data_IF_702083845392
#
_entry.id   IF_702083845392
#
_cell.length_a   1.000
_cell.length_b   1.000
_cell.length_c   1.000
_cell.angle_alpha   90.00
_cell.angle_beta   90.00
_cell.angle_gamma   90.00
#
_symmetry.space_group_name_H-M   'P 1'
#
loop_
_entity.id
_entity.type
_entity.pdbx_description
1 polymer ?
#
# COMPACT_ATOMS: atom_id res chain seq x y z
N UNK A 1 41.36 7.45 -47.54
CA UNK A 1 40.02 7.38 -48.02
C UNK A 1 39.26 8.19 -46.87
N UNK A 2 39.35 9.38 -46.57
CA UNK A 2 38.52 10.10 -47.05
C UNK A 2 37.14 9.50 -46.34
N UNK A 3 36.37 10.74 -45.93
CA UNK A 3 34.88 11.25 -44.75
C UNK A 3 33.72 10.16 -45.32
N UNK A 4 32.59 9.67 -44.27
CA UNK A 4 31.59 11.06 -44.39
C UNK A 4 31.37 10.70 -42.84
N UNK A 5 30.68 11.68 -42.80
CA UNK A 5 29.83 11.84 -41.49
C UNK A 5 28.45 12.34 -42.28
N UNK A 6 27.49 12.38 -41.78
CA UNK A 6 26.05 13.30 -41.82
C UNK A 6 25.58 13.63 -40.63
N UNK A 7 25.23 14.95 -39.99
CA UNK A 7 25.16 15.77 -39.26
C UNK A 7 23.49 15.51 -39.27
N UNK A 8 22.29 16.20 -38.37
CA UNK A 8 20.87 16.32 -38.09
C UNK A 8 20.60 17.16 -39.10
N UNK A 9 19.10 16.64 -39.92
CA UNK A 9 18.36 17.27 -40.70
C UNK A 9 17.37 18.16 -39.94
N UNK A 10 17.05 19.47 -39.47
CA UNK A 10 15.40 19.90 -38.68
C UNK A 10 14.65 19.75 -39.20
N UNK A 11 13.51 19.44 -38.61
CA UNK A 11 12.10 20.33 -38.54
C UNK A 11 11.17 19.70 -36.92
N UNK A 12 10.79 20.86 -36.42
CA UNK A 12 10.06 22.03 -36.46
C UNK A 12 9.08 22.21 -36.26
N UNK A 13 8.47 22.85 -35.84
CA UNK A 13 6.47 23.23 -35.64
C UNK A 13 5.66 21.56 -35.01
N UNK A 14 4.85 21.75 -33.80
CA UNK A 14 4.32 22.85 -33.18
C UNK A 14 3.28 22.09 -31.84
N UNK A 15 3.02 22.95 -31.07
CA UNK A 15 1.35 23.25 -30.46
C UNK A 15 1.06 21.69 -29.57
N UNK A 16 0.25 21.91 -28.62
CA UNK A 16 -0.70 21.54 -28.03
C UNK A 16 0.02 20.86 -26.40
N UNK A 17 -0.24 20.94 -25.42
CA UNK A 17 -1.40 21.92 -24.62
C UNK A 17 -0.78 22.13 -22.78
N UNK A 18 -1.40 23.72 -22.54
CA UNK A 18 -0.79 23.76 -21.46
C UNK A 18 -1.70 22.97 -20.18
N UNK A 19 -1.36 22.74 -19.86
CA UNK A 19 -1.70 22.31 -17.74
C UNK A 19 -1.94 23.68 -17.09
N UNK A 20 -2.93 24.19 -17.24
CA UNK A 20 -2.84 25.18 -16.40
C UNK A 20 -2.72 24.60 -14.46
N UNK A 21 -1.75 25.19 -14.33
CA UNK A 21 -2.09 25.40 -12.49
C UNK A 21 -2.11 26.31 -11.98
N UNK A 22 -3.46 27.17 -11.97
CA UNK A 22 -3.16 28.57 -11.10
C UNK A 22 -3.57 27.92 -9.57
N UNK A 23 -2.00 27.99 -9.04
CA UNK A 23 -2.31 28.33 -7.65
C UNK A 23 -2.54 29.55 -7.36
N UNK A 24 -2.92 30.15 -5.85
CA UNK A 24 -2.71 31.14 -5.59
C UNK A 24 -3.84 32.68 -5.34
N UNK A 25 -4.22 33.04 -4.98
CA UNK A 25 -4.37 34.01 -3.65
C UNK A 25 -5.40 33.91 -3.10
N UNK A 26 -5.65 34.10 -1.34
CA UNK A 26 -5.67 34.91 -0.37
C UNK A 26 -5.31 36.67 -0.77
N UNK A 27 -6.68 36.81 -0.11
CA UNK A 27 -6.43 38.82 -0.03
C UNK A 27 -7.42 38.81 1.10
N UNK A 28 -7.08 39.53 2.24
CA UNK A 28 -7.56 40.47 2.74
C UNK A 28 -8.97 41.22 2.75
N UNK A 29 -9.61 41.16 3.99
CA UNK A 29 -10.74 42.17 3.67
C UNK A 29 -11.49 42.04 5.20
N UNK A 30 -11.31 43.07 6.19
CA UNK A 30 -11.37 43.32 7.29
C UNK A 30 -12.86 44.47 7.40
N UNK A 31 -13.75 44.15 8.43
CA UNK A 31 -14.51 44.57 8.32
C UNK A 31 -15.93 44.80 8.34
N UNK A 32 -17.31 45.35 9.01
CA UNK A 32 -17.63 45.36 10.18
C UNK A 32 -18.75 45.24 10.42
N UNK A 33 -18.75 44.84 11.59
CA UNK A 33 -20.43 45.02 12.24
C UNK A 33 -21.59 44.73 12.25
N UNK A 34 -22.35 43.89 12.05
CA UNK A 34 -23.41 43.94 12.39
C UNK A 34 -24.85 44.32 11.46
N UNK A 35 -25.65 43.42 11.43
CA UNK A 35 -27.31 43.86 10.68
C UNK A 35 -27.72 42.49 9.94
N UNK A 36 -28.37 41.48 10.26
CA UNK A 36 -28.97 41.03 9.09
C UNK A 36 -29.74 39.29 10.03
N UNK A 37 -30.05 39.83 11.08
CA UNK A 37 -30.65 38.57 12.32
C UNK A 37 -32.30 38.18 11.93
N UNK A 38 -32.60 38.28 10.70
CA UNK A 38 -34.17 37.91 10.21
C UNK A 38 -35.04 37.50 9.01
N UNK A 39 -33.79 37.08 7.84
CA UNK A 39 -34.24 36.39 6.84
C UNK A 39 -33.40 34.70 6.59
N UNK A 40 -33.04 34.69 7.74
CA UNK A 40 -32.28 32.94 7.65
C UNK A 40 -33.24 32.10 8.13
N UNK A 41 -34.14 32.19 9.22
CA UNK A 41 -34.81 31.53 9.92
C UNK A 41 -35.78 30.27 8.52
N UNK A 42 -36.58 31.89 7.90
CA UNK A 42 -37.96 30.73 7.22
C UNK A 42 -37.25 30.44 5.71
N UNK A 43 -35.94 30.98 5.15
CA UNK A 43 -35.10 29.99 4.15
C UNK A 43 -34.98 28.61 4.46
N UNK A 44 -34.31 28.62 5.88
CA UNK A 44 -34.06 27.49 6.30
C UNK A 44 -34.86 26.76 6.64
N UNK A 45 -35.87 26.68 7.43
CA UNK A 45 -37.22 26.20 7.72
C UNK A 45 -38.37 25.86 5.68
N UNK A 46 -38.05 26.69 5.20
CA UNK A 46 -38.35 26.08 3.34
C UNK A 46 -37.60 24.88 2.96
N UNK A 47 -36.36 24.77 3.24
CA UNK A 47 -35.20 24.20 2.75
C UNK A 47 -35.35 22.69 3.21
N UNK A 48 -35.84 22.57 4.88
CA UNK A 48 -36.11 21.80 5.98
C UNK A 48 -37.23 20.71 5.37
N UNK A 49 -38.30 21.74 4.99
CA UNK A 49 -39.57 20.93 4.40
C UNK A 49 -39.42 19.90 3.06
N UNK A 50 -38.43 20.79 2.61
CA UNK A 50 -38.72 20.51 0.87
C UNK A 50 -37.38 19.21 0.84
N UNK A 51 -36.48 18.89 1.78
CA UNK A 51 -35.45 17.92 2.18
C UNK A 51 -36.43 16.53 2.78
N UNK A 52 -37.54 17.32 3.53
CA UNK A 52 -38.40 16.15 4.28
C UNK A 52 -39.49 15.52 3.06
N UNK A 53 -39.83 16.55 2.21
CA UNK A 53 -40.64 15.80 1.45
C UNK A 53 -39.88 15.00 0.09
N UNK A 54 -38.79 15.24 -0.37
CA UNK A 54 -37.52 14.51 -1.22
C UNK A 54 -37.09 13.18 -0.66
N UNK A 55 -36.81 13.05 0.80
CA UNK A 55 -37.08 12.20 1.58
C UNK A 55 -37.84 11.21 1.66
N UNK A 56 -39.53 11.48 1.82
CA UNK A 56 -40.22 10.70 1.66
C UNK A 56 -40.61 9.94 0.21
N UNK A 57 -40.38 11.06 -0.92
CA UNK A 57 -40.48 10.17 -2.43
C UNK A 57 -39.69 9.40 -2.49
N UNK A 58 -38.47 9.87 -2.31
CA UNK A 58 -36.66 8.30 -2.42
C UNK A 58 -37.61 7.06 -1.38
N UNK A 59 -38.23 7.23 -0.54
CA UNK A 59 -38.33 6.10 0.51
C UNK A 59 -39.79 5.24 0.13
N UNK A 60 -40.61 5.98 -0.64
CA UNK A 60 -41.66 5.67 -1.55
C UNK A 60 -41.16 5.02 -2.92
N UNK A 61 -40.38 5.72 -3.39
CA UNK A 61 -39.77 5.41 -4.61
C UNK A 61 -38.65 3.96 -4.30
N UNK A 62 -38.15 3.81 -3.21
CA UNK A 62 -37.58 2.36 -2.57
C UNK A 62 -38.11 1.21 -2.40
N UNK A 63 -39.38 1.98 -1.56
CA UNK A 63 -40.45 0.71 -1.24
C UNK A 63 -41.02 0.13 -2.14
N UNK A 64 -41.83 0.66 -3.47
CA UNK A 64 -42.34 0.45 -4.43
C UNK A 64 -41.22 -0.56 -5.41
N UNK A 65 -39.70 0.18 -5.53
CA UNK A 65 -38.92 -0.82 -6.12
C UNK A 65 -38.68 -2.02 -5.66
N UNK A 66 -38.55 -2.24 -3.78
CA UNK A 66 -38.34 -3.38 -3.40
C UNK A 66 -39.58 -3.92 -3.35
N UNK A 67 -40.84 -3.70 -3.62
CA UNK A 67 -42.37 -4.43 -3.79
C UNK A 67 -42.08 -5.06 -5.01
N UNK A 68 -41.82 -4.37 -6.36
CA UNK A 68 -41.98 -4.78 -7.50
C UNK A 68 -40.69 -6.04 -7.38
N UNK A 69 -39.48 -6.03 -7.28
CA UNK A 69 -38.27 -6.94 -7.56
C UNK A 69 -39.07 -8.28 -6.19
N UNK A 70 -39.53 -8.40 -5.08
CA UNK A 70 -40.30 -9.28 -4.87
C UNK A 70 -41.04 -9.82 -5.49
N UNK A 71 -42.06 -8.78 -6.08
CA UNK A 71 -43.54 -9.57 -7.30
C UNK A 71 -42.51 -10.24 -8.29
N UNK A 72 -41.81 -9.56 -8.87
CA UNK A 72 -40.83 -10.38 -9.67
C UNK A 72 -40.51 -11.83 -9.66
N UNK A 73 -39.59 -11.74 -8.33
CA UNK A 73 -38.62 -12.63 -7.56
C UNK A 73 -39.72 -14.08 -7.60
N UNK A 74 -40.89 -13.62 -6.81
CA UNK A 74 -42.03 -14.48 -6.50
C UNK A 74 -42.71 -15.33 -8.11
N UNK A 75 -42.87 -14.63 -9.27
CA UNK A 75 -43.29 -15.15 -10.49
C UNK A 75 -42.58 -15.97 -11.12
N UNK A 76 -40.80 -15.50 -11.18
CA UNK A 76 -39.61 -16.45 -11.14
C UNK A 76 -40.06 -17.58 -10.66
N UNK A 77 -40.00 -17.72 -9.52
CA UNK A 77 -40.13 -18.75 -7.86
C UNK A 77 -40.99 -19.83 -8.65
N UNK A 78 -42.24 -19.54 -9.37
CA UNK A 78 -43.43 -20.28 -10.20
C UNK A 78 -43.34 -20.68 -11.05
N UNK A 79 -42.54 -19.79 -12.45
CA UNK A 79 -41.93 -20.60 -13.17
C UNK A 79 -41.07 -21.01 -13.58
N UNK A 80 -39.95 -21.45 -12.58
CA UNK A 80 -38.58 -21.92 -12.64
C UNK A 80 -38.91 -23.33 -12.87
N UNK A 81 -40.17 -24.28 -11.62
CA UNK A 81 -39.63 -25.83 -11.90
C UNK A 81 -40.19 -26.11 -13.45
N UNK A 82 -41.23 -25.38 -14.08
CA UNK A 82 -41.72 -25.76 -15.71
C UNK A 82 -40.52 -25.51 -16.48
N UNK A 83 -39.77 -24.60 -16.88
CA UNK A 83 -38.21 -24.11 -17.28
C UNK A 83 -37.42 -25.50 -16.87
N UNK A 84 -37.40 -25.87 -16.05
CA UNK A 84 -36.48 -26.81 -15.81
C UNK A 84 -36.86 -28.19 -16.00
N UNK A 85 -37.60 -28.83 -16.09
CA UNK A 85 -38.32 -30.15 -16.19
C UNK A 85 -38.81 -30.00 -17.76
N UNK A 86 -38.50 -28.72 -18.45
CA UNK A 86 -38.71 -28.87 -19.92
C UNK A 86 -37.33 -29.10 -19.99
N UNK A 87 -36.22 -28.46 -19.93
CA UNK A 87 -35.24 -29.18 -19.91
C UNK A 87 -34.36 -29.87 -19.38
N UNK A 88 -35.10 -30.68 -18.45
CA UNK A 88 -34.52 -31.79 -18.12
C UNK A 88 -34.76 -33.00 -19.25
N UNK A 89 -36.10 -33.01 -19.61
CA UNK A 89 -37.00 -33.93 -20.45
C UNK A 89 -36.28 -33.68 -22.35
N UNK A 90 -36.27 -32.55 -22.54
CA UNK A 90 -35.34 -32.56 -23.73
C UNK A 90 -33.86 -32.78 -23.48
N UNK A 91 -33.10 -32.50 -22.77
CA UNK A 91 -31.99 -33.20 -22.49
C UNK A 91 -31.58 -34.35 -22.33
N UNK A 92 -32.95 -35.11 -21.57
CA UNK A 92 -32.52 -36.47 -21.52
C UNK A 92 -32.92 -37.16 -22.71
N UNK A 93 -33.95 -36.62 -23.78
CA UNK A 93 -34.03 -37.30 -25.18
C UNK A 93 -32.51 -37.31 -25.65
N UNK A 94 -32.02 -35.85 -25.84
CA UNK A 94 -30.86 -36.25 -26.18
C UNK A 94 -29.49 -36.85 -25.73
N UNK A 95 -30.03 -37.20 -24.57
CA UNK A 95 -28.70 -38.51 -23.86
C UNK A 95 -29.25 -39.53 -24.37
N UNK A 96 -30.42 -39.46 -24.32
CA UNK A 96 -30.91 -41.02 -24.47
C UNK A 96 -30.60 -41.02 -26.39
N UNK A 97 -30.79 -40.37 -26.88
CA UNK A 97 -30.17 -40.51 -28.52
C UNK A 97 -28.69 -40.38 -28.89
N UNK A 98 -28.12 -40.11 -28.17
CA UNK A 98 -26.62 -39.70 -27.82
C UNK A 98 -25.99 -41.38 -27.38
N UNK A 99 -26.38 -41.45 -26.06
CA UNK A 99 -26.15 -43.20 -25.91
C UNK A 99 -26.54 -43.99 -26.53
N UNK A 100 -27.46 -44.01 -27.59
CA UNK A 100 -28.45 -44.99 -28.19
C UNK A 100 -27.43 -45.02 -29.37
N UNK A 101 -27.09 -43.94 -30.12
CA UNK A 101 -25.92 -43.72 -31.16
C UNK A 101 -24.79 -44.47 -30.90
N UNK A 102 -24.13 -44.15 -29.59
CA UNK A 102 -22.71 -44.94 -29.23
C UNK A 102 -22.85 -46.29 -29.06
N UNK A 103 -24.02 -46.84 -28.27
CA UNK A 103 -24.20 -48.26 -28.24
C UNK A 103 -24.50 -48.57 -29.95
N UNK A 104 -24.96 -47.92 -30.70
CA UNK A 104 -24.87 -48.88 -32.09
C UNK A 104 -23.42 -48.62 -32.56
N UNK A 105 -23.08 -47.48 -32.26
CA UNK A 105 -21.40 -47.35 -32.95
C UNK A 105 -20.36 -48.62 -32.07
N UNK A 106 -20.50 -49.07 -30.85
CA UNK A 106 -20.24 -49.71 -30.52
C UNK A 106 -20.81 -51.22 -30.83
N UNK A 107 -21.38 -52.02 -31.32
CA UNK A 107 -21.79 -53.13 -31.50
C UNK A 107 -21.39 -52.83 -32.78
N UNK A 108 -21.57 -52.24 -33.71
CA UNK A 108 -21.05 -51.94 -35.54
C UNK A 108 -19.75 -52.09 -34.95
N UNK A 109 -18.92 -51.36 -33.82
CA UNK A 109 -17.20 -51.71 -33.59
C UNK A 109 -17.06 -53.07 -33.68
N UNK A 110 -17.84 -53.70 -32.80
CA UNK A 110 -17.78 -55.39 -32.68
C UNK A 110 -17.63 -56.38 -33.63
N UNK A 111 -18.42 -55.77 -34.86
CA UNK A 111 -18.36 -56.26 -36.44
C UNK A 111 -17.37 -55.84 -37.55
N UNK A 112 -16.51 -55.09 -36.87
CA UNK A 112 -15.26 -54.63 -37.65
C UNK A 112 -14.34 -53.92 -36.89
N UNK A 113 -13.50 -55.24 -36.21
CA UNK A 113 -12.49 -54.97 -35.09
C UNK A 113 -11.33 -54.62 -35.66
N UNK A 114 -11.05 -54.54 -37.06
CA UNK A 114 -10.06 -53.98 -37.36
C UNK A 114 -9.88 -52.14 -38.36
N UNK A 115 -10.96 -51.96 -38.52
CA UNK A 115 -11.36 -50.24 -38.70
C UNK A 115 -11.63 -50.05 -37.64
N UNK A 116 -11.92 -50.01 -36.47
CA UNK A 116 -12.23 -49.37 -35.24
C UNK A 116 -11.35 -48.90 -34.35
N UNK A 117 -10.34 -49.73 -34.55
CA UNK A 117 -8.75 -50.04 -33.92
C UNK A 117 -8.22 -48.75 -34.41
N UNK A 118 -8.35 -47.88 -35.99
CA UNK A 118 -7.90 -47.31 -36.15
C UNK A 118 -8.80 -45.79 -36.05
N UNK A 119 -9.46 -46.28 -36.13
CA UNK A 119 -10.60 -44.69 -35.72
C UNK A 119 -10.61 -44.39 -34.13
N UNK A 120 -10.64 -45.33 -33.63
CA UNK A 120 -10.44 -45.44 -31.93
C UNK A 120 -9.04 -44.52 -31.36
N UNK A 121 -8.14 -45.22 -32.27
CA UNK A 121 -6.64 -44.68 -31.90
C UNK A 121 -6.16 -43.40 -32.34
N UNK A 122 -6.84 -42.91 -33.61
CA UNK A 122 -6.90 -41.49 -34.51
C UNK A 122 -7.51 -40.34 -33.44
N UNK A 123 -9.03 -40.98 -32.77
CA UNK A 123 -9.63 -40.25 -31.93
C UNK A 123 -8.75 -40.05 -30.71
N UNK A 124 -8.72 -41.35 -30.15
CA UNK A 124 -7.45 -40.90 -29.13
C UNK A 124 -6.38 -40.35 -29.09
N UNK A 125 -5.55 -40.18 -30.07
CA UNK A 125 -5.03 -38.92 -30.82
C UNK A 125 -5.43 -37.71 -30.27
N UNK A 126 -6.33 -37.37 -30.94
CA UNK A 126 -6.98 -36.00 -30.76
C UNK A 126 -7.50 -35.55 -29.44
N UNK A 127 -8.49 -36.58 -28.83
CA UNK A 127 -8.55 -36.08 -27.35
C UNK A 127 -7.56 -36.03 -26.24
N UNK A 128 -6.70 -36.96 -26.70
CA UNK A 128 -5.93 -36.63 -25.49
C UNK A 128 -4.96 -35.48 -25.42
N UNK A 129 -5.18 -34.64 -23.99
CA UNK A 129 -4.68 -32.87 -24.25
C UNK A 129 -2.83 -32.85 -24.49
N UNK A 130 -2.10 -33.66 -24.43
CA UNK A 130 -0.68 -33.65 -25.09
C UNK A 130 -0.85 -33.69 -26.49
N UNK A 131 -0.85 -35.16 -27.13
CA UNK A 131 -0.68 -34.92 -28.66
C UNK A 131 -1.79 -34.13 -29.22
N UNK A 132 -2.28 -33.36 -28.95
CA UNK A 132 -3.01 -32.54 -29.16
C UNK A 132 -2.61 -31.21 -29.73
N UNK A 133 -2.21 -30.77 -28.10
CA UNK A 133 -0.87 -29.31 -28.13
C UNK A 133 0.54 -29.99 -28.71
N UNK A 134 1.11 -30.62 -29.22
CA UNK A 134 1.74 -31.44 -30.23
C UNK A 134 1.71 -30.79 -31.43
N UNK A 135 0.86 -31.71 -32.11
CA UNK A 135 0.00 -31.22 -33.29
C UNK A 135 0.22 -30.10 -33.65
N UNK A 136 -0.70 -29.43 -32.72
CA UNK A 136 -0.94 -28.04 -32.92
C UNK A 136 0.25 -26.79 -33.21
N UNK A 137 1.33 -27.02 -32.13
CA UNK A 137 2.24 -26.44 -32.10
C UNK A 137 3.20 -27.20 -33.58
N UNK A 138 3.16 -28.46 -33.82
CA UNK A 138 4.43 -28.50 -34.68
C UNK A 138 4.03 -28.28 -36.50
N UNK A 139 2.65 -28.62 -36.66
CA UNK A 139 1.52 -29.05 -38.06
C UNK A 139 1.50 -27.00 -37.94
N UNK A 140 0.77 -26.40 -37.38
CA UNK A 140 0.15 -25.04 -37.64
C UNK A 140 1.44 -24.11 -37.43
N UNK A 141 2.62 -24.07 -37.13
CA UNK A 141 3.47 -23.66 -36.90
C UNK A 141 4.14 -23.63 -38.58
N UNK A 142 4.44 -24.71 -38.84
CA UNK A 142 4.96 -24.77 -40.38
C UNK A 142 3.84 -23.68 -41.55
N UNK A 143 2.65 -24.07 -41.27
CA UNK A 143 1.57 -23.29 -42.03
C UNK A 143 1.41 -21.94 -42.13
N UNK A 144 2.27 -21.48 -40.85
CA UNK A 144 2.36 -19.81 -40.66
C UNK A 144 2.81 -19.26 -41.85
N UNK A 145 2.48 -18.60 -42.93
CA UNK A 145 2.86 -17.49 -43.76
C UNK A 145 4.32 -16.45 -43.59
N UNK A 146 5.07 -16.63 -44.49
CA UNK A 146 6.82 -16.39 -43.92
C UNK A 146 6.55 -14.64 -43.72
N UNK A 147 5.64 -14.02 -44.26
CA UNK A 147 4.92 -12.65 -44.01
C UNK A 147 3.88 -12.58 -42.14
N UNK A 148 3.28 -13.42 -41.89
CA UNK A 148 2.61 -13.14 -40.96
C UNK A 148 3.65 -14.02 -39.62
N UNK A 149 4.81 -14.65 -39.94
CA UNK A 149 6.15 -14.81 -38.86
C UNK A 149 6.65 -13.35 -38.66
N UNK A 150 7.21 -12.62 -40.10
CA UNK A 150 7.77 -11.45 -40.23
C UNK A 150 6.89 -10.31 -39.37
N UNK A 151 5.64 -9.99 -39.58
CA UNK A 151 4.55 -9.10 -39.03
C UNK A 151 4.64 -9.05 -37.42
N UNK A 152 4.44 -10.51 -36.94
CA UNK A 152 4.72 -11.26 -35.69
C UNK A 152 6.15 -10.77 -35.16
N UNK A 153 7.17 -10.87 -35.35
CA UNK A 153 8.30 -10.08 -35.25
C UNK A 153 8.50 -9.06 -34.78
N UNK A 154 8.18 -8.01 -35.79
CA UNK A 154 7.82 -6.88 -36.12
C UNK A 154 7.35 -6.10 -35.19
N UNK A 155 5.93 -6.81 -34.76
CA UNK A 155 5.41 -6.30 -33.57
C UNK A 155 5.78 -6.53 -32.38
N UNK A 156 6.42 -7.70 -32.05
CA UNK A 156 6.98 -8.30 -30.82
C UNK A 156 8.35 -7.20 -30.93
N UNK A 157 9.44 -6.79 -31.84
CA UNK A 157 10.38 -6.10 -31.78
C UNK A 157 9.80 -4.71 -31.23
N UNK A 158 9.20 -4.30 -31.67
CA UNK A 158 7.95 -2.83 -31.19
C UNK A 158 7.67 -2.63 -29.55
N UNK A 159 7.33 -4.06 -29.32
CA UNK A 159 6.13 -4.34 -27.92
C UNK A 159 7.44 -4.53 -26.98
N UNK A 160 8.68 -4.90 -27.28
CA UNK A 160 10.43 -5.06 -26.54
C UNK A 160 11.01 -3.93 -26.51
N UNK A 161 10.58 -3.06 -27.51
CA UNK A 161 11.23 -1.42 -27.24
C UNK A 161 10.51 -0.71 -26.58
N UNK A 162 9.46 -0.48 -26.49
CA UNK A 162 8.73 -0.13 -25.62
C UNK A 162 9.07 -0.12 -24.36
N UNK A 163 9.01 -1.46 -23.91
CA UNK A 163 8.95 -2.18 -22.47
C UNK A 163 10.68 -1.86 -21.68
N UNK A 164 11.50 -1.66 -22.83
CA UNK A 164 12.58 -1.67 -22.48
C UNK A 164 13.25 0.32 -22.12
N UNK A 165 12.18 0.88 -22.99
CA UNK A 165 12.76 2.34 -22.76
C UNK A 165 11.32 2.84 -21.76
N UNK A 166 10.51 2.07 -21.17
CA UNK A 166 9.95 2.34 -20.02
C UNK A 166 10.90 1.79 -18.61
N UNK A 167 11.44 0.61 -18.71
CA UNK A 167 12.46 0.29 -17.97
C UNK A 167 14.00 1.03 -17.78
N UNK A 168 14.01 1.69 -18.37
CA UNK A 168 15.74 2.57 -18.49
C UNK A 168 14.88 3.86 -18.03
N UNK A 169 13.98 4.54 -18.24
CA UNK A 169 13.25 5.76 -17.41
C UNK A 169 13.31 5.51 -15.72
N UNK A 170 12.70 4.26 -15.50
CA UNK A 170 12.46 3.66 -14.52
C UNK A 170 13.96 3.71 -13.76
N UNK A 171 14.75 2.90 -14.43
CA UNK A 171 15.57 2.56 -13.75
C UNK A 171 16.42 3.72 -13.69
N UNK A 172 16.86 4.57 -14.25
CA UNK A 172 17.31 6.10 -13.78
C UNK A 172 17.11 6.60 -12.76
N UNK A 173 14.94 6.87 -11.95
CA UNK A 173 14.67 7.17 -11.09
C UNK A 173 14.95 6.66 -10.29
N UNK A 174 15.32 5.30 -10.43
CA UNK A 174 15.55 4.37 -9.03
C UNK A 174 16.77 4.48 -8.54
N UNK A 175 18.02 4.60 -9.54
CA UNK A 175 19.33 4.98 -9.59
C UNK A 175 19.30 6.32 -8.71
N UNK A 176 18.73 7.66 -9.11
CA UNK A 176 18.67 8.72 -8.83
C UNK A 176 18.59 8.78 -7.20
N UNK A 177 17.21 7.97 -6.70
CA UNK A 177 16.90 7.81 -5.27
C UNK A 177 17.86 7.37 -4.59
N UNK A 178 18.22 6.01 -5.01
CA UNK A 178 19.28 5.51 -4.47
C UNK A 178 20.56 6.35 -4.52
N UNK A 179 20.76 6.69 -5.13
CA UNK A 179 22.47 7.64 -4.63
C UNK A 179 22.19 8.56 -4.05
N UNK A 180 20.66 9.65 -4.04
CA UNK A 180 20.54 10.49 -3.00
C UNK A 180 20.93 9.59 -1.76
N UNK A 181 19.94 8.43 -1.29
CA UNK A 181 19.89 8.09 -0.01
C UNK A 181 21.58 7.54 0.55
N UNK A 182 21.78 7.02 -0.47
CA UNK A 182 23.81 6.51 -0.54
C UNK A 182 24.43 8.01 -0.08
N UNK A 183 24.06 8.90 -0.53
CA UNK A 183 24.71 10.30 0.16
C UNK A 183 24.13 10.79 1.32
N UNK A 184 22.88 10.80 1.65
CA UNK A 184 22.32 11.15 3.19
C UNK A 184 23.13 10.28 4.23
N UNK A 185 23.14 8.79 3.86
CA UNK A 185 23.73 7.69 4.76
C UNK A 185 24.93 8.01 5.22
N UNK A 186 25.78 8.60 4.35
CA UNK A 186 27.38 9.36 4.40
C UNK A 186 27.63 9.94 5.62
N UNK A 187 26.60 11.12 4.47
CA UNK A 187 26.77 12.26 5.96
C UNK A 187 26.35 11.97 7.05
N UNK A 188 25.00 11.72 7.53
CA UNK A 188 24.52 10.41 8.72
C UNK A 188 25.92 9.66 9.28
N UNK A 189 26.48 9.25 8.66
CA UNK A 189 27.30 8.21 9.50
C UNK A 189 28.35 9.46 10.04
N UNK A 190 29.07 10.38 9.31
CA UNK A 190 29.57 11.27 9.69
C UNK A 190 29.14 12.02 10.54
N UNK A 191 28.31 12.47 10.70
CA UNK A 191 27.71 13.45 11.83
C UNK A 191 27.35 12.36 13.28
N UNK A 192 27.31 11.05 12.72
CA UNK A 192 27.13 9.94 14.11
C UNK A 192 28.62 10.03 14.71
N UNK A 193 29.75 10.00 14.05
CA UNK A 193 30.94 9.75 13.86
C UNK A 193 31.54 11.18 14.82
N UNK A 194 31.39 12.66 14.87
CA UNK A 194 31.53 13.38 15.46
C UNK A 194 30.74 13.61 16.87
N UNK A 195 29.92 13.39 16.76
CA UNK A 195 28.41 13.31 17.85
C UNK A 195 29.36 12.02 19.17
N UNK A 196 29.70 10.96 18.49
CA UNK A 196 29.91 10.09 18.93
C UNK A 196 31.47 10.03 19.54
N UNK A 197 32.60 11.33 18.90
CA UNK A 197 33.50 11.44 19.18
C UNK A 197 33.88 12.46 20.35
N UNK A 198 32.42 13.51 20.32
CA UNK A 198 32.50 14.26 21.47
C UNK A 198 32.04 13.58 22.65
N UNK A 199 31.02 12.88 22.83
CA UNK A 199 30.81 11.99 23.90
C UNK A 199 31.78 11.33 24.33
N UNK A 200 32.59 11.18 23.43
CA UNK A 200 33.94 9.65 24.30
C UNK A 200 34.63 10.09 24.78
N UNK A 201 35.29 11.79 24.16
CA UNK A 201 35.83 12.94 25.33
C UNK A 201 35.41 13.42 26.41
N UNK A 202 34.05 13.44 26.38
CA UNK A 202 33.41 13.98 27.34
C UNK A 202 33.28 12.67 28.49
N UNK A 203 32.79 11.64 28.01
CA UNK A 203 33.30 10.43 28.96
C UNK A 203 34.30 10.23 29.61
N UNK A 204 35.70 10.56 28.50
CA UNK A 204 36.78 10.62 29.39
C UNK A 204 37.17 11.75 30.23
N UNK A 205 36.89 12.72 30.14
CA UNK A 205 36.95 13.80 31.09
C UNK A 205 36.17 13.34 32.36
N UNK A 206 35.30 12.96 32.21
CA UNK A 206 33.88 13.04 33.30
C UNK A 206 34.87 11.84 34.24
N UNK A 207 35.38 10.55 34.07
CA UNK A 207 36.40 9.58 34.48
C UNK A 207 37.52 10.34 35.31
N UNK A 208 38.04 10.75 34.23
CA UNK A 208 39.51 11.72 35.12
C UNK A 208 38.40 12.59 36.48
N UNK A 209 37.65 13.19 36.67
CA UNK A 209 37.11 13.89 37.67
C UNK A 209 36.65 13.05 38.67
N UNK A 210 36.00 11.72 37.93
CA UNK A 210 35.57 10.88 38.77
C UNK A 210 37.03 10.13 39.90
N UNK A 211 37.72 9.76 38.65
CA UNK A 211 39.08 9.37 39.17
C UNK A 211 39.38 10.08 40.70
N UNK A 212 39.93 11.66 40.02
CA UNK A 212 40.56 12.52 41.12
C UNK A 212 39.54 12.69 42.30
N UNK A 213 38.17 13.08 42.28
CA UNK A 213 37.22 12.61 43.47
C UNK A 213 37.09 11.34 44.23
N UNK A 214 37.49 9.95 43.40
CA UNK A 214 38.10 8.86 44.13
C UNK A 214 39.37 8.98 45.21
N UNK A 215 40.14 9.67 44.42
CA UNK A 215 41.70 9.62 45.29
C UNK A 215 41.09 10.64 46.47
N UNK A 216 40.40 11.93 46.12
CA UNK A 216 40.25 12.98 47.26
C UNK A 216 39.11 12.15 48.53
N UNK A 217 38.44 11.38 48.02
CA UNK A 217 37.73 10.70 48.71
C UNK A 217 38.70 9.75 49.69
N UNK A 218 39.70 8.79 49.15
CA UNK A 218 40.21 8.08 49.62
C UNK A 218 41.41 9.17 50.95
N UNK A 219 42.12 10.02 50.40
CA UNK A 219 42.39 11.08 50.95
C UNK A 219 41.83 11.52 52.42
N UNK A 220 40.32 11.78 52.35
CA UNK A 220 39.68 12.63 52.97
C UNK A 220 39.27 10.96 54.53
N UNK A 221 39.49 10.09 53.98
CA UNK A 221 39.14 9.01 54.60
C UNK A 221 40.14 8.43 56.18
N UNK A 222 41.10 9.20 55.98
CA UNK A 222 42.31 8.88 57.12
C UNK A 222 41.93 10.23 57.87
N UNK A 223 41.72 10.88 57.59
CA UNK A 223 41.09 12.25 58.54
C UNK A 223 40.09 12.20 59.37
N UNK A 224 39.81 12.09 60.93
CA UNK A 224 38.52 11.99 61.48
C UNK A 224 38.10 13.85 61.71
N UNK A 225 37.55 14.37 60.97
CA UNK A 225 37.35 16.02 61.54
C UNK A 225 36.03 15.85 60.82
N UNK A 226 35.33 16.98 61.55
CA UNK A 226 33.73 17.40 61.20
C UNK A 226 33.62 18.22 59.57
N UNK A 227 34.83 18.64 59.13
CA UNK A 227 34.96 19.63 57.92
C UNK A 227 35.01 18.88 57.14
N UNK A 228 36.01 17.53 57.17
CA UNK A 228 36.40 16.80 56.55
C UNK A 228 35.34 15.78 55.80
N UNK A 229 34.36 14.93 56.74
CA UNK A 229 33.20 14.38 56.65
C UNK A 229 32.41 15.67 55.36
N UNK A 230 32.12 16.73 55.88
CA UNK A 230 31.13 17.79 54.90
C UNK A 230 32.16 17.69 53.36
N UNK A 231 32.89 17.72 53.08
CA UNK A 231 33.75 17.93 51.97
C UNK A 231 34.12 16.11 51.00
N UNK A 232 33.82 15.15 52.33
CA UNK A 232 33.70 14.12 51.94
C UNK A 232 31.94 13.42 51.14
N UNK A 233 31.08 14.50 51.73
CA UNK A 233 29.37 14.29 50.76
C UNK A 233 29.74 15.32 49.67
N UNK A 234 30.65 16.15 49.48
CA UNK A 234 30.80 17.16 48.13
C UNK A 234 31.41 16.32 46.75
N UNK A 235 32.18 15.14 47.68
CA UNK A 235 33.47 14.62 46.54
C UNK A 235 32.37 13.53 46.38
N UNK A 236 31.58 12.88 47.21
CA UNK A 236 30.92 11.58 47.15
C UNK A 236 29.72 11.88 45.66
N UNK A 237 29.33 13.30 45.63
CA UNK A 237 28.43 13.59 44.38
C UNK A 237 29.19 13.62 42.95
N UNK A 238 30.16 13.37 43.26
CA UNK A 238 31.51 13.66 41.61
C UNK A 238 31.56 12.41 40.91
N UNK A 239 31.40 11.38 42.05
CA UNK A 239 31.48 9.85 41.93
C UNK A 239 29.93 9.06 41.60
N UNK A 240 29.24 10.10 42.31
CA UNK A 240 27.85 9.52 41.88
C UNK A 240 27.11 9.66 40.22
N UNK A 241 27.75 10.28 39.58
CA UNK A 241 27.48 10.70 37.98
C UNK A 241 27.29 9.05 36.94
N UNK A 242 26.55 8.41 38.02
CA UNK A 242 25.92 7.36 36.62
C UNK A 242 25.02 7.84 36.67
N UNK A 243 23.69 7.46 35.01
CA UNK A 243 23.24 8.08 34.26
C UNK A 243 21.96 7.75 34.94
N UNK A 244 21.85 7.57 36.30
CA UNK A 244 20.56 7.19 37.36
C UNK A 244 20.64 7.75 38.26
N UNK A 245 19.78 9.14 38.10
CA UNK A 245 18.97 9.79 39.75
C UNK A 245 20.55 11.16 40.06
N UNK A 246 20.51 12.12 38.85
CA UNK A 246 20.90 13.65 40.22
C UNK A 246 19.94 14.09 40.32
N UNK A 247 18.71 13.87 41.22
CA UNK A 247 17.80 14.63 41.45
C UNK A 247 18.32 14.55 43.43
N UNK A 248 18.92 13.50 43.91
CA UNK A 248 19.23 13.87 45.14
C UNK A 248 20.34 15.09 45.72
N UNK A 249 21.07 15.79 45.27
CA UNK A 249 22.12 16.68 45.70
C UNK A 249 21.70 18.07 45.59
N UNK A 250 20.43 18.64 45.37
CA UNK A 250 20.43 19.61 45.07
C UNK A 250 19.50 20.49 46.34
N UNK A 251 19.13 19.04 47.29
CA UNK A 251 18.04 20.03 48.16
C UNK A 251 18.09 19.79 49.64
N UNK A 252 19.48 20.31 49.97
CA UNK A 252 19.62 21.15 51.22
C UNK A 252 20.24 22.39 51.91
N UNK A 253 20.05 23.45 51.15
CA UNK A 253 20.47 24.63 51.63
C UNK A 253 19.01 25.55 51.92
N UNK A 254 18.82 25.76 53.24
CA UNK A 254 17.88 27.17 53.65
C UNK A 254 16.77 26.56 54.41
N UNK A 255 16.46 26.59 55.26
CA UNK A 255 15.41 27.58 56.53
C UNK A 255 14.41 28.00 56.38
N UNK A 256 13.08 27.36 57.51
CA UNK A 256 12.54 28.53 57.42
C UNK A 256 10.89 28.42 56.72
N UNK A 257 9.79 27.82 56.47
CA UNK A 257 8.96 28.07 57.39
C UNK A 257 7.26 27.90 57.43
N UNK A 258 6.74 28.18 58.51
CA UNK A 258 5.12 27.24 59.13
C UNK A 258 4.22 27.49 57.92
N UNK A 259 3.37 26.54 57.90
CA UNK A 259 1.88 26.91 57.21
C UNK A 259 1.25 25.99 56.23
N UNK A 260 0.72 25.13 56.98
CA UNK A 260 -0.80 24.71 56.85
C UNK A 260 -1.58 24.20 55.55
N UNK A 261 -2.07 23.23 55.21
CA UNK A 261 -3.35 22.77 54.64
C UNK A 261 -3.08 22.48 53.03
N UNK A 262 -3.87 21.06 52.88
CA UNK A 262 -4.80 20.40 52.85
C UNK A 262 -4.75 18.57 52.12
N UNK A 263 -5.37 17.89 52.38
CA UNK A 263 -6.34 17.43 51.95
C UNK A 263 -6.46 16.43 50.88
N UNK A 264 -5.99 15.23 50.40
CA UNK A 264 -6.84 14.33 50.11
C UNK A 264 -8.27 14.51 48.93
N UNK A 265 -8.32 13.85 48.09
CA UNK A 265 -9.50 13.10 47.10
C UNK A 265 -8.90 12.08 46.26
N UNK A 266 -9.51 10.90 46.79
CA UNK A 266 -9.14 10.14 45.79
C UNK A 266 -9.80 9.98 44.81
N UNK A 267 -9.41 9.05 43.22
CA UNK A 267 -9.96 8.75 42.45
C UNK A 267 -9.98 7.29 42.27
N UNK A 268 -11.63 6.95 42.46
CA UNK A 268 -12.11 5.61 42.17
C UNK A 268 -13.00 5.68 40.66
N UNK A 269 -12.53 4.58 40.26
CA UNK A 269 -13.53 4.36 38.69
C UNK A 269 -15.14 4.54 39.08
N UNK A 270 -15.31 5.19 37.92
CA UNK A 270 -15.90 4.07 36.44
C UNK A 270 -16.17 5.13 35.97
#
# INVERSE_FOLDING_TARGET
MAETTPSPSSSTWEQGEQVNVNSSNMSLGKGDDDEKNGQEAAASASSVAMAASMAEDLQRTVMQSTDSAIRSARSLQHHLPQYVEKAVSDYRTYENAFFTKIKEGLMSAREHPASTLGIGLTAAFLLLPGPRRFFIRQTFSRLQSEEAQFVRAEKNVKELNLSVDLMKKESKKLLERAHLAEKDMKYGQTDLMDVGSQIQSLSKSVHKVESQAADLMDGLREIPNREALKLRAEASCFNGISFEKAEVCAGQTDNEDLGTRTSSVTARRD
#
